data_IF_064102336047
#
_entry.id   IF_064102336047
#
_cell.length_a   1.000
_cell.length_b   1.000
_cell.length_c   1.000
_cell.angle_alpha   90.00
_cell.angle_beta   90.00
_cell.angle_gamma   90.00
#
_symmetry.space_group_name_H-M   'P 1'
#
loop_
_entity.id
_entity.type
_entity.pdbx_description
1 polymer ?
#
# COMPACT_ATOMS: atom_id res chain seq x y z
N UNK A 1 -28.79 -19.19 9.86
CA UNK A 1 -28.69 -17.94 9.91
C UNK A 1 -27.28 -17.23 8.92
N UNK A 2 -28.17 -16.50 8.05
CA UNK A 2 -27.51 -15.65 7.06
C UNK A 2 -27.37 -14.76 7.24
N UNK A 3 -25.57 -14.60 7.67
CA UNK A 3 -25.11 -13.29 7.33
C UNK A 3 -24.31 -12.44 6.41
N UNK A 4 -25.18 -11.69 5.66
CA UNK A 4 -25.16 -10.62 4.51
C UNK A 4 -23.30 -10.61 4.66
N UNK A 5 -22.93 -11.24 3.63
CA UNK A 5 -21.48 -11.27 3.12
C UNK A 5 -21.42 -9.51 2.19
N UNK A 6 -21.49 -8.49 3.51
CA UNK A 6 -21.19 -7.25 3.09
C UNK A 6 -19.84 -6.81 3.90
N UNK A 7 -19.29 -6.97 2.99
CA UNK A 7 -16.89 -7.02 2.64
C UNK A 7 -17.12 -6.01 3.83
N UNK A 8 -16.86 -6.69 5.74
CA UNK A 8 -16.33 -5.56 6.74
C UNK A 8 -15.61 -5.13 6.37
N UNK A 9 -15.94 -3.56 6.18
CA UNK A 9 -14.94 -2.26 6.41
C UNK A 9 -14.31 -2.12 8.27
N UNK A 10 -12.89 -1.53 8.20
CA UNK A 10 -12.71 -1.63 9.71
C UNK A 10 -11.60 -0.70 9.51
N UNK A 11 -11.60 -0.07 10.28
CA UNK A 11 -10.33 1.25 10.48
C UNK A 11 -8.66 0.62 10.46
N UNK A 12 -7.72 0.60 9.92
CA UNK A 12 -6.80 -0.25 9.93
C UNK A 12 -5.64 0.86 10.19
N UNK A 13 -4.77 0.57 10.95
CA UNK A 13 -3.73 1.40 11.46
C UNK A 13 -2.70 0.96 10.27
N UNK A 14 -1.77 2.09 9.19
CA UNK A 14 -1.52 1.72 8.55
C UNK A 14 0.21 1.22 8.48
N UNK A 15 0.99 0.64 9.87
CA UNK A 15 1.28 -0.28 10.34
C UNK A 15 1.07 -1.59 10.86
N UNK A 16 -0.17 -1.95 10.56
CA UNK A 16 -0.62 -3.28 10.51
C UNK A 16 -0.63 -3.87 8.79
N UNK A 17 -0.79 -3.28 8.35
CA UNK A 17 -0.74 -3.05 6.98
C UNK A 17 0.02 -3.88 6.31
N UNK A 18 0.73 -4.94 5.38
CA UNK A 18 1.18 -5.50 4.73
C UNK A 18 1.21 -5.63 3.03
N UNK A 19 2.08 -4.89 2.53
CA UNK A 19 1.89 -4.90 1.02
C UNK A 19 2.48 -6.50 0.69
N UNK A 20 1.54 -7.22 -0.14
CA UNK A 20 2.10 -8.70 -0.99
C UNK A 20 2.65 -8.11 -2.55
N UNK A 21 2.50 -7.28 -2.88
CA UNK A 21 3.52 -7.44 -4.28
C UNK A 21 4.77 -6.27 -4.03
N UNK A 22 5.59 -6.82 -5.25
CA UNK A 22 6.90 -6.37 -5.52
C UNK A 22 7.04 -5.15 -6.05
N UNK A 23 6.20 -4.97 -6.86
CA UNK A 23 6.27 -3.57 -8.17
C UNK A 23 5.45 -2.78 -7.68
N UNK A 24 6.35 -1.24 -7.51
CA UNK A 24 5.38 0.07 -6.97
C UNK A 24 5.45 0.82 -8.06
N UNK A 25 4.58 1.26 -8.79
CA UNK A 25 4.29 2.39 -9.75
C UNK A 25 3.93 3.80 -9.07
N UNK A 26 5.58 3.91 -9.74
CA UNK A 26 5.46 5.68 -9.24
C UNK A 26 5.13 6.55 -9.69
N UNK A 27 4.49 6.42 -11.20
CA UNK A 27 4.05 7.53 -11.61
C UNK A 27 2.36 7.38 -10.97
N UNK A 28 1.89 6.34 -11.08
CA UNK A 28 0.90 6.39 -9.80
C UNK A 28 0.31 6.84 -8.69
N UNK A 29 1.87 6.33 -8.11
CA UNK A 29 1.62 6.20 -6.14
C UNK A 29 1.86 8.00 -6.14
N UNK A 30 2.81 8.59 -7.02
CA UNK A 30 2.84 10.15 -7.28
C UNK A 30 1.69 10.56 -7.56
N UNK A 31 0.97 10.64 -8.57
CA UNK A 31 0.31 11.18 -8.93
C UNK A 31 -1.21 11.13 -7.67
N UNK A 32 -1.46 9.99 -6.97
CA UNK A 32 -2.51 9.99 -6.56
C UNK A 32 -2.16 10.68 -4.90
N UNK A 33 -0.92 10.75 -4.83
CA UNK A 33 -0.14 11.81 -3.76
C UNK A 33 -0.72 13.14 -4.04
N UNK A 34 -1.09 13.68 -5.30
CA UNK A 34 -1.05 14.82 -5.16
C UNK A 34 -2.51 15.36 -5.62
N UNK A 35 -3.57 14.24 -6.21
CA UNK A 35 -4.66 13.73 -6.28
C UNK A 35 -5.40 13.29 -5.26
N UNK A 36 -4.59 13.25 -4.14
CA UNK A 36 -5.56 12.51 -2.91
C UNK A 36 -6.92 12.96 -2.66
N UNK A 37 -7.85 12.04 -2.79
CA UNK A 37 -9.00 12.05 -2.20
C UNK A 37 -9.20 11.57 -1.41
N UNK A 38 -9.52 12.79 -0.17
CA UNK A 38 -10.15 12.50 1.35
C UNK A 38 -11.10 11.56 1.24
N UNK A 39 -12.20 11.20 0.42
CA UNK A 39 -13.01 9.97 -0.06
C UNK A 39 -12.49 8.77 0.04
N UNK A 40 -11.31 8.49 0.13
CA UNK A 40 -10.59 7.30 0.48
C UNK A 40 -9.76 7.07 1.80
N UNK A 41 -9.93 7.85 2.35
CA UNK A 41 -10.03 7.52 4.03
C UNK A 41 -11.08 6.97 4.63
N UNK A 42 -12.14 6.95 4.06
CA UNK A 42 -13.64 6.71 4.89
C UNK A 42 -14.54 5.49 4.13
N UNK A 43 -14.33 5.64 2.34
CA UNK A 43 -14.73 4.77 1.65
C UNK A 43 -14.89 3.17 1.74
N UNK A 44 -13.69 2.90 1.96
CA UNK A 44 -13.17 1.30 2.30
C UNK A 44 -12.61 1.31 0.83
N UNK A 45 -12.33 1.80 0.05
CA UNK A 45 -11.51 1.89 -1.23
C UNK A 45 -10.13 1.06 -1.42
N UNK A 46 -9.88 0.52 -0.26
CA UNK A 46 -8.12 0.10 0.02
C UNK A 46 -8.54 -1.35 1.01
N UNK A 47 -8.47 -2.64 -0.19
CA UNK A 47 -9.01 -4.15 -0.30
C UNK A 47 -7.67 -4.78 0.99
N UNK A 48 -8.01 -5.44 1.82
CA UNK A 48 -7.32 -6.07 2.98
C UNK A 48 -7.54 -7.60 3.27
N UNK A 49 -7.36 -8.74 3.41
CA UNK A 49 -7.19 -9.61 3.94
C UNK A 49 -7.04 -9.77 5.51
N UNK A 50 -7.48 -10.27 6.39
CA UNK A 50 -7.01 -10.77 7.70
C UNK A 50 -6.48 -12.36 7.74
N UNK A 51 -5.33 -12.15 7.75
CA UNK A 51 -4.56 -13.58 8.09
C UNK A 51 -4.77 -13.61 9.64
N UNK A 52 -5.30 -13.14 10.76
CA UNK A 52 -6.11 -13.38 12.25
C UNK A 52 -4.32 -13.38 13.03
N UNK A 53 -3.13 -13.38 12.73
CA UNK A 53 -2.26 -12.57 13.05
C UNK A 53 -1.49 -11.50 13.27
N UNK A 54 -2.83 -10.66 13.76
CA UNK A 54 -2.29 -8.93 13.51
C UNK A 54 -1.82 -8.51 12.54
N UNK A 55 -2.09 -8.61 11.61
CA UNK A 55 -1.30 -7.95 10.26
C UNK A 55 -2.52 -8.07 9.03
N UNK A 56 -2.51 -7.39 8.57
CA UNK A 56 -3.56 -7.33 6.86
C UNK A 56 -3.00 -7.36 5.68
N UNK A 57 -3.32 -8.11 4.90
CA UNK A 57 -2.53 -8.33 3.82
C UNK A 57 -3.30 -7.41 2.57
N UNK A 58 -2.43 -6.45 1.83
CA UNK A 58 -3.50 -5.33 0.56
C UNK A 58 -3.57 -6.74 -0.23
N UNK A 59 -4.78 -6.65 -1.33
CA UNK A 59 -5.14 -7.82 -1.81
C UNK A 59 -5.26 -7.47 -3.25
N UNK A 60 -5.05 -6.06 -3.66
CA UNK A 60 -5.34 -5.92 -5.22
C UNK A 60 -4.36 -4.87 -5.52
N UNK A 61 -3.88 -4.87 -6.63
CA UNK A 61 -2.86 -3.34 -7.12
C UNK A 61 -3.49 -2.15 -6.79
N UNK A 62 -4.48 -1.69 -6.72
CA UNK A 62 -4.73 -0.22 -6.13
C UNK A 62 -5.32 -0.53 -5.23
N UNK A 63 -5.06 -1.12 -4.30
CA UNK A 63 -4.73 -1.08 -2.47
C UNK A 63 -3.70 -0.90 -2.18
N UNK A 64 -2.25 -1.32 -3.18
CA UNK A 64 -1.16 -0.98 -3.16
C UNK A 64 -0.90 0.14 -3.37
N UNK A 65 -1.33 0.86 -4.45
CA UNK A 65 -0.89 1.99 -4.83
C UNK A 65 -1.16 3.55 -3.44
N UNK A 66 -2.77 3.32 -3.56
CA UNK A 66 -3.00 4.25 -2.88
C UNK A 66 -2.41 3.68 -0.77
N UNK A 67 -2.27 2.82 -0.50
CA UNK A 67 -1.64 2.57 0.50
C UNK A 67 0.11 3.34 0.36
N UNK A 68 0.53 2.72 -0.45
CA UNK A 68 2.01 3.84 -0.42
C UNK A 68 1.26 5.27 -0.61
N UNK A 69 0.83 5.73 -1.46
CA UNK A 69 0.00 7.51 -1.22
C UNK A 69 0.26 7.69 0.15
N UNK A 70 -0.71 7.19 0.89
CA UNK A 70 -1.14 7.15 1.64
C UNK A 70 0.25 7.08 3.19
N UNK A 71 1.09 6.06 3.16
CA UNK A 71 2.19 6.19 3.65
C UNK A 71 2.88 7.38 3.58
N UNK A 72 3.25 8.00 1.95
CA UNK A 72 4.15 9.68 1.81
C UNK A 72 3.73 10.48 2.42
N UNK A 73 2.06 10.93 2.27
CA UNK A 73 0.99 11.39 2.91
C UNK A 73 0.89 11.32 4.76
N UNK A 74 1.52 10.62 5.24
CA UNK A 74 1.63 9.89 6.66
C UNK A 74 0.31 9.78 7.70
N UNK A 75 -0.42 9.27 6.77
CA UNK A 75 -1.14 8.56 7.26
C UNK A 75 -1.72 7.52 8.68
N UNK A 76 -1.97 7.73 9.51
CA UNK A 76 -1.72 6.71 10.85
C UNK A 76 -2.71 5.83 10.63
N UNK A 77 -4.13 5.88 10.12
CA UNK A 77 -4.56 4.73 9.78
C UNK A 77 -5.92 4.76 8.24
N UNK A 78 -6.34 4.26 7.83
CA UNK A 78 -6.82 3.82 6.70
C UNK A 78 -8.41 3.03 7.02
N UNK A 79 -9.41 3.28 6.61
CA UNK A 79 -10.36 2.69 6.40
C UNK A 79 -10.34 1.65 5.25
N UNK A 80 -10.26 0.48 5.67
CA UNK A 80 -10.04 -0.72 4.54
C UNK A 80 -11.37 -1.67 4.73
N UNK A 81 -11.33 -2.16 3.65
CA UNK A 81 -12.59 -3.33 3.17
C UNK A 81 -11.77 -4.59 3.42
N UNK A 82 -12.65 -5.72 4.19
CA UNK A 82 -11.72 -6.80 4.70
C UNK A 82 -12.66 -7.52 3.73
N UNK A 83 -11.78 -8.72 2.60
CA UNK A 83 -11.95 -9.49 1.58
C UNK A 83 -11.58 -10.88 2.23
N UNK A 84 -12.26 -11.92 1.94
CA UNK A 84 -12.67 -13.18 2.60
C UNK A 84 -10.91 -14.25 1.29
N UNK A 85 -10.56 -13.31 0.55
CA UNK A 85 -9.87 -13.69 -0.67
C UNK A 85 -8.44 -13.46 -0.29
N UNK A 86 -7.71 -14.75 0.37
CA UNK A 86 -6.26 -14.91 0.54
C UNK A 86 -5.65 -14.22 -0.67
N UNK A 87 -4.29 -13.19 -0.26
CA UNK A 87 -3.67 -12.77 -1.31
C UNK A 87 -2.83 -13.37 -1.78
N UNK A 88 -2.14 -13.63 -2.62
CA UNK A 88 -0.63 -14.57 -2.61
C UNK A 88 0.44 -13.26 -2.07
N UNK A 89 0.93 -14.03 -0.85
CA UNK A 89 2.67 -12.76 -0.90
C UNK A 89 3.58 -12.63 -1.55
N UNK A 90 3.52 -12.75 -3.22
CA UNK A 90 5.23 -12.75 -3.88
C UNK A 90 6.25 -11.67 -3.56
N UNK A 91 5.58 -10.85 -2.52
CA UNK A 91 6.62 -9.84 -1.99
C UNK A 91 7.73 -10.25 -1.09
N UNK A 92 7.08 -11.30 -0.06
CA UNK A 92 7.71 -12.34 1.49
C UNK A 92 8.19 -13.65 0.02
N UNK A 93 7.47 -14.43 -0.65
CA UNK A 93 7.85 -15.65 -0.86
C UNK A 93 8.50 -15.33 -2.19
N UNK A 94 8.45 -14.74 -2.79
CA UNK A 94 9.56 -14.74 -4.31
C UNK A 94 10.33 -13.54 -4.13
N UNK A 95 10.21 -12.68 -3.79
CA UNK A 95 11.39 -11.07 -3.52
C UNK A 95 12.36 -11.19 -2.56
N UNK A 96 11.48 -12.03 -1.26
CA UNK A 96 12.58 -11.89 -0.03
C UNK A 96 12.56 -10.05 0.71
N UNK A 97 11.43 -9.74 0.52
CA UNK A 97 10.85 -8.45 1.09
C UNK A 97 11.73 -7.18 0.24
N UNK A 98 11.72 -7.60 -1.48
CA UNK A 98 12.21 -6.68 -1.68
C UNK A 98 11.58 -5.87 -3.00
N UNK A 99 11.39 -4.79 -2.89
CA UNK A 99 10.78 -3.95 -3.48
C UNK A 99 11.67 -3.11 -5.08
N UNK A 100 10.84 -3.14 -5.90
CA UNK A 100 11.26 -2.43 -7.06
C UNK A 100 10.53 -1.70 -8.05
N UNK A 101 10.90 -0.31 -8.29
CA UNK A 101 10.47 0.95 -8.60
C UNK A 101 10.20 1.17 -10.06
N UNK A 102 9.00 1.27 -10.82
CA UNK A 102 9.19 1.40 -11.66
C UNK A 102 8.22 2.60 -12.18
N UNK A 103 8.65 3.06 -13.37
CA UNK A 103 7.57 3.98 -14.16
C UNK A 103 8.08 5.55 -14.37
N UNK A 104 8.95 5.61 -14.15
CA UNK A 104 10.03 7.04 -14.26
C UNK A 104 11.55 6.57 -14.27
N UNK A 105 11.47 7.62 -15.61
CA UNK A 105 13.32 7.65 -16.30
C UNK A 105 13.31 9.53 -14.71
N UNK A 106 14.62 9.14 -14.34
CA UNK A 106 14.67 9.51 -12.84
C UNK A 106 15.01 11.26 -13.34
N UNK A 107 15.35 11.15 -14.61
CA UNK A 107 15.31 12.41 -15.06
C UNK A 107 14.22 13.66 -15.90
N UNK A 108 13.10 12.76 -15.21
CA UNK A 108 11.85 13.66 -15.37
C UNK A 108 10.62 14.37 -13.86
N UNK A 109 11.10 13.77 -12.51
CA UNK A 109 11.07 14.06 -11.76
C UNK A 109 11.34 15.21 -11.23
N UNK A 110 10.25 16.11 -10.31
CA UNK A 110 10.71 17.51 -9.68
C UNK A 110 10.86 16.76 -8.36
N UNK A 111 12.00 17.82 -7.52
CA UNK A 111 12.58 17.80 -6.95
C UNK A 111 11.86 17.34 -5.49
N UNK A 112 10.07 17.44 -5.27
CA UNK A 112 9.27 17.11 -4.69
C UNK A 112 8.87 16.17 -4.62
N UNK A 113 8.68 15.29 -6.26
CA UNK A 113 8.58 14.46 -5.87
C UNK A 113 9.75 12.82 -5.19
N UNK A 114 10.85 13.62 -5.52
CA UNK A 114 12.47 12.60 -5.42
C UNK A 114 12.26 13.04 -4.00
N UNK A 115 12.11 13.43 -3.26
CA UNK A 115 11.85 13.72 -1.94
C UNK A 115 10.81 12.70 -0.94
N UNK A 116 9.37 12.61 -1.74
CA UNK A 116 8.47 11.67 -1.27
C UNK A 116 8.79 10.83 -1.57
N UNK A 117 9.54 10.11 -2.59
CA UNK A 117 10.19 8.61 -3.22
C UNK A 117 10.95 7.88 -1.88
N UNK A 118 11.80 9.23 -1.60
CA UNK A 118 13.10 8.76 -0.46
C UNK A 118 12.42 8.83 0.65
N UNK A 119 11.47 9.54 1.30
CA UNK A 119 10.88 9.42 2.36
C UNK A 119 9.77 7.76 2.26
N UNK A 120 9.16 7.77 1.12
CA UNK A 120 8.55 6.28 1.09
C UNK A 120 9.81 5.16 1.34
N UNK A 121 10.65 5.08 0.61
CA UNK A 121 11.68 4.38 0.95
C UNK A 121 12.48 4.37 2.32
N UNK A 122 12.26 5.64 3.09
CA UNK A 122 13.10 4.97 4.37
C UNK A 122 12.04 4.26 5.23
N UNK A 123 10.35 5.23 5.25
CA UNK A 123 9.57 4.10 5.86
C UNK A 123 9.65 2.84 6.13
N UNK A 124 9.53 2.11 4.36
CA UNK A 124 9.73 0.93 3.88
C UNK A 124 10.78 0.46 4.85
N UNK A 125 11.89 0.90 4.49
CA UNK A 125 12.86 0.30 5.16
C UNK A 125 13.21 0.12 6.83
N UNK A 126 12.99 1.13 7.20
CA UNK A 126 12.55 1.33 8.86
C UNK A 126 11.49 0.02 8.81
N UNK A 127 10.47 -0.77 8.26
CA UNK A 127 9.78 -2.11 8.32
C UNK A 127 10.25 -2.99 7.65
N UNK A 128 11.56 -3.11 7.50
CA UNK A 128 12.34 -4.47 7.18
C UNK A 128 12.30 -4.73 5.80
N UNK A 129 11.64 -3.69 4.69
CA UNK A 129 11.74 -3.50 3.46
C UNK A 129 13.12 -3.42 2.86
N UNK A 130 13.55 -4.21 1.76
CA UNK A 130 14.69 -3.92 0.67
C UNK A 130 14.18 -3.29 -0.74
N UNK A 131 15.13 -2.81 -1.58
CA UNK A 131 15.30 -1.88 -2.81
C UNK A 131 15.68 -2.26 -3.57
N UNK A 132 15.53 -3.13 -4.95
CA UNK A 132 16.23 -3.17 -5.81
C UNK A 132 16.32 -2.20 -6.84
N UNK A 133 17.17 -2.35 -7.59
CA UNK A 133 17.81 -0.86 -8.25
C UNK A 133 17.57 -1.03 -9.70
#
# INVERSE_FOLDING_TARGET
MYHPAGARQKDVSTRLIKPTLPDINTNIVLDLVTNWNSAWEVDGGISIYDEGIAQYLLTDMQSHEKFFAALILRKPSLRCRITNEEPKDVLDEERGNRFTFHGHDTGALSEAQLKQLEFLKDVLRRRGYRFEN
#
